data_IF_656211077721
#
_entry.id   IF_656211077721
#
_cell.length_a   1.000
_cell.length_b   1.000
_cell.length_c   1.000
_cell.angle_alpha   90.00
_cell.angle_beta   90.00
_cell.angle_gamma   90.00
#
_symmetry.space_group_name_H-M   'P 1'
#
loop_
_entity.id
_entity.type
_entity.pdbx_description
1 polymer ?
#
# COMPACT_ATOMS: atom_id res chain seq x y z
N UNK A 1 -45.39 39.51 -29.36
CA UNK A 1 -45.21 38.16 -29.90
C UNK A 1 -43.95 38.57 -30.83
N UNK A 2 -42.78 37.69 -30.82
CA UNK A 2 -42.16 36.69 -30.77
C UNK A 2 -41.03 36.76 -30.33
N UNK A 3 -39.93 35.80 -30.68
CA UNK A 3 -39.88 34.91 -28.92
C UNK A 3 -37.86 35.93 -29.04
N UNK A 4 -37.62 35.09 -27.91
CA UNK A 4 -36.02 35.07 -27.22
C UNK A 4 -35.30 33.69 -27.15
N UNK A 5 -34.58 33.99 -28.38
CA UNK A 5 -33.98 32.42 -28.57
C UNK A 5 -32.95 32.71 -27.57
N UNK A 6 -33.23 31.84 -26.24
CA UNK A 6 -32.19 31.54 -25.33
C UNK A 6 -31.18 30.89 -25.39
N UNK A 7 -30.07 31.28 -25.24
CA UNK A 7 -28.61 30.69 -25.17
C UNK A 7 -28.60 29.42 -24.28
N UNK A 8 -28.99 28.30 -24.37
CA UNK A 8 -28.65 27.54 -23.67
C UNK A 8 -27.34 27.67 -22.97
N UNK A 9 -27.02 26.93 -21.73
CA UNK A 9 -26.34 26.45 -20.73
C UNK A 9 -25.69 25.85 -22.11
N UNK A 10 -23.84 26.01 -21.73
CA UNK A 10 -23.23 25.02 -22.73
C UNK A 10 -23.18 23.78 -21.78
N UNK A 11 -23.58 22.73 -22.78
CA UNK A 11 -23.30 21.55 -22.42
C UNK A 11 -22.02 21.02 -22.17
N UNK A 12 -21.88 20.52 -21.02
CA UNK A 12 -19.96 20.18 -20.62
C UNK A 12 -19.97 19.25 -21.38
N UNK A 13 -19.44 19.22 -22.38
CA UNK A 13 -18.65 18.74 -23.25
C UNK A 13 -17.14 18.34 -22.34
N UNK A 14 -16.41 17.34 -22.48
CA UNK A 14 -15.32 16.90 -22.83
C UNK A 14 -14.65 17.69 -21.49
N UNK A 15 -14.39 17.16 -20.44
CA UNK A 15 -13.45 17.19 -19.45
C UNK A 15 -13.78 15.78 -19.73
N UNK A 16 -12.23 15.54 -20.73
CA UNK A 16 -11.38 13.99 -20.74
C UNK A 16 -11.38 13.54 -19.22
N UNK A 17 -11.75 12.46 -18.27
CA UNK A 17 -11.24 11.52 -17.51
C UNK A 17 -9.78 11.37 -18.09
N UNK A 18 -9.18 12.55 -17.90
CA UNK A 18 -7.41 11.83 -17.87
C UNK A 18 -7.13 10.57 -17.48
N UNK A 19 -7.24 9.60 -18.40
CA UNK A 19 -7.15 8.04 -17.60
C UNK A 19 -5.77 8.46 -16.97
N UNK A 20 -5.48 8.04 -15.61
CA UNK A 20 -4.81 8.07 -14.65
C UNK A 20 -3.42 6.64 -15.18
N UNK A 21 -2.56 7.01 -15.64
CA UNK A 21 -1.50 6.26 -16.09
C UNK A 21 0.09 7.08 -14.81
N UNK A 22 0.68 5.37 -13.82
CA UNK A 22 0.99 5.91 -13.22
C UNK A 22 2.65 5.86 -14.14
N UNK A 23 3.59 6.26 -13.38
CA UNK A 23 4.77 5.96 -13.28
C UNK A 23 5.90 5.87 -12.78
N UNK A 24 5.02 4.94 -11.45
CA UNK A 24 5.90 3.92 -10.31
C UNK A 24 4.72 3.49 -9.46
N UNK A 25 4.74 2.03 -9.84
CA UNK A 25 3.88 1.22 -9.12
C UNK A 25 4.16 0.65 -7.64
N UNK A 26 4.00 0.85 -6.88
CA UNK A 26 4.33 0.33 -5.65
C UNK A 26 3.31 -0.87 -4.82
N UNK A 27 3.84 -2.32 -4.99
CA UNK A 27 3.01 -3.27 -4.11
C UNK A 27 3.14 -3.28 -2.56
N UNK A 28 1.83 -2.70 -2.01
CA UNK A 28 2.51 -3.04 -0.63
C UNK A 28 1.86 -4.12 0.06
N UNK A 29 2.43 -5.37 0.66
CA UNK A 29 2.21 -6.06 1.70
C UNK A 29 1.01 -6.36 2.92
N UNK A 30 0.44 -5.07 3.22
CA UNK A 30 0.15 -5.32 4.42
C UNK A 30 0.03 -6.09 5.00
N UNK A 31 0.66 -7.08 5.79
CA UNK A 31 0.79 -8.27 6.61
C UNK A 31 -0.22 -8.30 7.77
N UNK A 32 -0.25 -9.48 8.59
CA UNK A 32 -0.37 -9.39 9.63
C UNK A 32 0.76 -9.21 10.86
N UNK A 33 1.83 -9.51 10.56
CA UNK A 33 2.99 -9.53 11.62
C UNK A 33 4.20 -8.79 10.93
N UNK A 34 3.74 -8.71 9.20
CA UNK A 34 5.20 -8.45 8.47
C UNK A 34 4.63 -7.55 7.43
N UNK A 35 5.01 -6.06 6.72
CA UNK A 35 4.80 -5.57 5.55
C UNK A 35 5.66 -5.96 4.85
N UNK A 36 5.83 -6.26 3.62
CA UNK A 36 6.67 -6.15 2.41
C UNK A 36 5.77 -4.78 1.67
N UNK A 37 7.36 -4.51 1.05
CA UNK A 37 7.44 -3.29 -0.08
C UNK A 37 7.72 -3.38 -1.37
N UNK A 38 7.15 -3.56 -2.34
CA UNK A 38 7.93 -3.91 -3.58
C UNK A 38 7.45 -2.44 -4.67
N UNK A 39 8.39 -2.35 -5.29
CA UNK A 39 8.26 -1.20 -6.64
C UNK A 39 8.58 -1.31 -8.31
N UNK A 40 8.24 -1.00 -8.89
CA UNK A 40 8.34 -1.01 -10.28
C UNK A 40 7.85 0.40 -11.10
N UNK A 41 8.88 0.88 -12.03
CA UNK A 41 8.49 2.05 -12.31
C UNK A 41 8.48 2.09 -14.34
N UNK A 42 7.92 2.48 -15.13
CA UNK A 42 7.94 2.60 -16.43
C UNK A 42 8.75 3.84 -17.07
N UNK A 43 9.06 3.68 -18.62
CA UNK A 43 7.88 3.09 -19.61
C UNK A 43 8.62 1.34 -19.43
N UNK A 44 9.53 0.84 -18.55
CA UNK A 44 10.20 -0.62 -19.15
C UNK A 44 9.55 -1.38 -17.91
N UNK A 45 9.03 -1.13 -17.25
CA UNK A 45 8.24 -1.87 -16.11
C UNK A 45 9.13 -2.99 -15.76
N UNK A 46 10.57 -3.09 -15.15
CA UNK A 46 11.61 -4.44 -14.86
C UNK A 46 10.54 -5.30 -14.12
N UNK A 47 11.05 -6.30 -13.62
CA UNK A 47 10.69 -7.29 -12.06
C UNK A 47 10.51 -6.61 -10.93
N UNK A 48 9.84 -6.04 -9.93
CA UNK A 48 9.85 -5.62 -9.21
C UNK A 48 10.76 -5.32 -8.13
N UNK A 49 11.38 -4.52 -7.62
CA UNK A 49 12.62 -4.48 -6.66
C UNK A 49 11.72 -3.98 -5.70
N UNK A 50 12.15 -4.92 -4.65
CA UNK A 50 11.74 -4.72 -2.85
C UNK A 50 12.38 -3.96 -2.21
N UNK A 51 12.34 -2.94 -1.54
CA UNK A 51 12.12 -2.14 -0.33
C UNK A 51 13.06 -3.16 0.51
N UNK A 52 14.43 -3.10 0.93
CA UNK A 52 14.85 -3.61 1.97
C UNK A 52 15.82 -2.93 3.04
N UNK A 53 15.88 -1.36 2.74
CA UNK A 53 16.08 -0.57 3.51
C UNK A 53 15.56 -0.22 5.03
N UNK A 54 14.81 -0.43 6.04
CA UNK A 54 14.48 0.38 6.84
C UNK A 54 15.00 1.10 7.57
N UNK A 55 14.25 2.30 8.44
CA UNK A 55 14.40 2.24 10.00
C UNK A 55 14.76 1.56 10.99
N UNK A 56 15.72 1.71 12.25
CA UNK A 56 15.72 0.79 13.28
C UNK A 56 16.77 -0.03 12.96
N UNK A 57 17.01 -0.35 11.71
CA UNK A 57 18.09 -1.76 11.31
C UNK A 57 19.47 -0.92 11.12
N UNK A 58 20.98 -1.44 11.34
CA UNK A 58 21.86 -0.87 11.26
C UNK A 58 22.49 -1.05 10.13
N UNK A 59 23.24 0.06 9.39
CA UNK A 59 23.70 0.03 8.24
C UNK A 59 24.00 -0.83 7.45
N UNK A 60 23.84 -0.97 6.22
CA UNK A 60 24.12 -2.52 5.92
C UNK A 60 23.41 -3.85 6.06
N UNK A 61 22.12 -3.72 6.91
CA UNK A 61 21.31 -4.77 7.03
C UNK A 61 19.90 -4.61 5.90
N UNK A 62 19.75 -5.59 5.88
CA UNK A 62 18.41 -5.53 4.24
C UNK A 62 17.43 -6.40 4.88
N UNK A 63 16.30 -6.44 5.16
CA UNK A 63 15.31 -7.25 5.50
C UNK A 63 14.29 -6.98 3.91
N UNK A 64 13.45 -8.43 3.80
CA UNK A 64 12.35 -8.07 2.59
C UNK A 64 11.37 -7.83 2.98
N UNK A 65 11.07 -7.79 4.75
CA UNK A 65 9.64 -6.90 5.60
C UNK A 65 10.01 -6.37 6.69
N UNK A 66 8.95 -5.38 6.83
CA UNK A 66 9.42 -5.03 8.17
C UNK A 66 8.34 -5.19 9.11
N UNK A 67 8.49 -5.30 10.67
CA UNK A 67 7.50 -5.78 11.53
C UNK A 67 6.38 -4.43 11.41
N UNK A 68 5.33 -5.43 11.38
CA UNK A 68 3.40 -4.68 11.27
C UNK A 68 3.21 -3.81 12.71
N UNK A 69 3.99 -3.23 13.21
CA UNK A 69 3.67 -2.56 14.65
C UNK A 69 3.86 -0.98 14.91
N UNK A 70 3.58 -0.57 15.75
CA UNK A 70 4.02 1.08 16.31
C UNK A 70 3.63 0.77 17.83
N UNK A 71 4.73 1.98 18.37
CA UNK A 71 4.19 2.95 19.63
C UNK A 71 4.48 4.00 19.67
N UNK A 72 3.26 4.42 20.53
CA UNK A 72 3.44 6.09 20.66
C UNK A 72 4.28 6.49 21.41
N UNK A 73 4.31 8.15 21.40
CA UNK A 73 5.36 8.41 22.41
C UNK A 73 4.16 8.65 23.84
N UNK A 74 4.46 9.33 24.92
CA UNK A 74 4.04 9.62 26.36
C UNK A 74 2.50 9.90 26.34
N UNK A 75 2.80 10.86 25.31
CA UNK A 75 1.19 11.91 24.58
C UNK A 75 0.05 10.85 24.04
N UNK A 76 0.50 9.30 23.91
CA UNK A 76 -0.49 8.46 23.11
C UNK A 76 -0.86 9.07 21.98
N UNK A 77 -0.61 9.91 21.35
CA UNK A 77 -1.06 10.69 20.04
C UNK A 77 0.15 10.73 18.76
N UNK A 78 1.05 10.98 19.50
CA UNK A 78 2.85 10.93 18.55
C UNK A 78 2.95 9.69 18.46
N UNK A 79 3.51 9.77 17.37
CA UNK A 79 4.07 8.13 16.71
C UNK A 79 5.47 7.64 17.07
N UNK A 80 6.06 7.37 18.39
CA UNK A 80 7.39 7.00 18.80
C UNK A 80 8.29 6.63 17.66
N UNK A 81 7.58 5.38 17.23
CA UNK A 81 8.85 4.50 16.80
C UNK A 81 7.81 3.25 15.97
N UNK A 82 8.12 2.62 14.57
CA UNK A 82 7.01 1.56 13.80
C UNK A 82 8.26 0.97 13.67
N UNK A 83 7.71 0.03 12.95
CA UNK A 83 8.81 -1.49 12.72
C UNK A 83 10.07 -2.10 13.32
N UNK A 84 10.89 -1.94 12.78
CA UNK A 84 11.77 -2.18 13.77
C UNK A 84 12.63 -1.00 14.32
N UNK A 85 12.02 -0.37 14.71
CA UNK A 85 12.26 0.75 15.50
C UNK A 85 11.78 0.80 17.00
N UNK A 86 10.23 -0.73 16.73
CA UNK A 86 10.04 -0.85 17.73
C UNK A 86 10.64 -2.02 19.17
N UNK A 87 10.98 -1.65 20.11
CA UNK A 87 11.34 -2.79 21.07
C UNK A 87 9.85 -3.47 21.54
N UNK A 88 9.71 -4.55 21.11
CA UNK A 88 9.01 -5.68 20.99
C UNK A 88 9.06 -6.21 22.56
N UNK A 89 10.25 -6.70 23.13
CA UNK A 89 10.73 -7.14 24.02
C UNK A 89 10.57 -6.58 25.42
N UNK A 90 10.80 -5.33 25.10
CA UNK A 90 10.38 -4.33 26.29
C UNK A 90 8.87 -4.23 26.39
N UNK A 91 8.07 -4.81 27.41
CA UNK A 91 6.87 -4.92 27.89
C UNK A 91 6.33 -3.63 28.79
N UNK A 92 7.37 -2.76 29.04
CA UNK A 92 7.15 -1.16 29.41
C UNK A 92 6.44 -0.25 27.87
N UNK A 93 6.67 -1.08 26.69
CA UNK A 93 6.97 -0.19 25.39
C UNK A 93 5.02 -0.78 25.17
N UNK A 94 4.23 0.40 25.09
CA UNK A 94 3.09 -0.23 24.48
C UNK A 94 2.87 -0.66 23.17
N UNK A 95 3.33 -1.83 22.48
CA UNK A 95 3.49 -1.53 21.21
C UNK A 95 1.94 -2.02 20.98
N UNK A 96 1.45 -1.55 19.87
CA UNK A 96 0.28 -2.01 18.70
C UNK A 96 1.01 -2.94 17.98
N UNK A 97 0.08 -3.49 18.03
CA UNK A 97 0.34 -5.03 17.36
C UNK A 97 -0.91 -5.44 16.49
N UNK A 98 -1.01 -6.70 15.64
CA UNK A 98 -2.04 -7.38 15.09
C UNK A 98 -3.24 -6.74 15.13
N UNK A 99 -3.19 -5.19 15.14
CA UNK A 99 -4.53 -4.32 15.05
C UNK A 99 -5.49 -4.89 13.73
N UNK A 100 -4.84 -5.46 12.25
CA UNK A 100 -5.25 -5.98 11.14
C UNK A 100 -6.71 -6.90 11.48
N UNK A 101 -6.26 -7.19 12.56
CA UNK A 101 -7.33 -8.65 13.33
C UNK A 101 -8.77 -7.76 13.62
N UNK A 102 -8.47 -6.52 13.79
CA UNK A 102 -9.84 -5.47 14.51
C UNK A 102 -10.12 -4.05 13.55
N UNK A 103 -9.80 -4.40 12.45
CA UNK A 103 -10.05 -3.84 11.27
C UNK A 103 -11.68 -4.58 10.83
N UNK A 104 -12.02 -5.81 11.16
CA UNK A 104 -12.90 -6.07 10.48
C UNK A 104 -13.58 -6.58 11.73
N UNK A 105 -15.33 -5.93 12.11
CA UNK A 105 -16.01 -6.19 13.17
C UNK A 105 -16.03 -7.70 13.57
N UNK A 106 -16.64 -8.82 12.55
CA UNK A 106 -16.44 -10.37 12.40
C UNK A 106 -15.33 -10.42 13.86
N UNK A 107 -13.76 -10.37 13.53
CA UNK A 107 -12.79 -10.60 14.45
C UNK A 107 -12.09 -10.02 15.43
N UNK A 108 -12.88 -9.13 15.38
CA UNK A 108 -12.76 -8.19 16.86
C UNK A 108 -12.66 -9.60 17.96
N UNK A 109 -11.69 -9.47 18.74
CA UNK A 109 -11.73 -10.29 20.09
C UNK A 109 -12.12 -9.56 21.01
N UNK A 110 -12.80 -10.11 22.32
CA UNK A 110 -13.53 -9.57 23.35
C UNK A 110 -11.95 -9.03 24.26
N UNK A 111 -11.72 -8.25 24.74
CA UNK A 111 -10.82 -7.03 25.44
C UNK A 111 -9.70 -6.67 24.45
N UNK A 112 -9.67 -6.83 23.00
CA UNK A 112 -8.73 -6.09 22.13
C UNK A 112 -9.25 -4.65 21.77
N UNK A 113 -8.31 -3.87 20.95
CA UNK A 113 -8.55 -2.81 20.55
C UNK A 113 -9.94 -2.47 20.58
N UNK A 114 -10.83 -1.41 20.14
CA UNK A 114 -11.78 -1.00 19.18
C UNK A 114 -11.74 -0.64 17.54
N UNK A 115 -12.25 -0.80 17.27
CA UNK A 115 -12.38 -0.69 15.57
C UNK A 115 -11.88 0.52 15.36
N UNK A 116 -12.19 1.89 16.00
CA UNK A 116 -11.85 2.96 16.15
C UNK A 116 -10.30 3.10 16.13
N UNK A 117 -9.49 2.55 17.08
CA UNK A 117 -8.62 1.90 17.38
C UNK A 117 -7.41 1.43 16.63
N UNK A 118 -8.20 0.37 16.13
CA UNK A 118 -7.74 -0.45 15.25
C UNK A 118 -7.50 0.45 13.82
N UNK A 119 -7.78 1.15 13.06
CA UNK A 119 -8.58 1.77 12.10
C UNK A 119 -7.71 3.38 12.34
N UNK A 120 -7.03 4.00 13.65
CA UNK A 120 -5.95 4.90 14.21
C UNK A 120 -4.62 4.11 13.78
N UNK A 121 -4.66 3.13 14.56
CA UNK A 121 -3.17 2.65 14.28
C UNK A 121 -2.58 1.95 12.65
N UNK A 122 -3.90 1.73 11.63
CA UNK A 122 -3.53 1.32 10.35
C UNK A 122 -3.21 2.33 9.71
N UNK A 123 -4.01 3.65 9.79
CA UNK A 123 -3.48 4.93 9.13
C UNK A 123 -2.43 5.36 9.76
N UNK A 124 -2.13 5.34 11.01
CA UNK A 124 -0.41 6.44 11.58
C UNK A 124 0.25 4.80 11.09
N UNK A 125 0.43 4.24 10.91
CA UNK A 125 1.60 2.76 10.87
C UNK A 125 1.47 3.19 8.56
N UNK A 126 0.36 3.20 8.12
CA UNK A 126 0.69 2.75 6.39
C UNK A 126 1.19 4.47 6.35
N UNK A 127 0.89 5.42 7.13
CA UNK A 127 1.20 6.80 7.13
C UNK A 127 3.27 6.85 7.46
N UNK A 128 3.78 5.44 8.17
CA UNK A 128 4.52 5.66 8.07
C UNK A 128 5.36 5.28 7.44
N UNK A 129 4.82 3.96 6.79
CA UNK A 129 5.48 3.31 5.36
C UNK A 129 5.40 4.09 3.88
N UNK A 130 4.52 5.26 3.69
CA UNK A 130 4.09 5.89 2.87
C UNK A 130 5.20 6.99 2.90
N UNK A 131 5.68 7.21 3.87
CA UNK A 131 6.57 8.44 4.03
C UNK A 131 8.03 8.00 3.89
N UNK A 132 8.65 6.79 4.59
CA UNK A 132 9.54 5.85 4.10
C UNK A 132 9.49 5.88 2.64
N UNK A 133 8.75 5.06 1.93
CA UNK A 133 8.56 4.84 0.21
C UNK A 133 9.43 6.25 -0.43
N UNK A 134 8.15 7.41 0.16
CA UNK A 134 8.48 8.86 -0.85
C UNK A 134 9.54 9.31 0.01
N UNK A 135 10.55 9.23 0.78
CA UNK A 135 11.73 9.38 0.99
C UNK A 135 12.88 8.85 0.13
N UNK A 136 12.42 7.20 -0.10
CA UNK A 136 13.25 6.90 -0.24
C UNK A 136 13.56 6.78 -2.31
N UNK A 137 11.91 7.15 -3.09
CA UNK A 137 12.15 7.49 -3.92
C UNK A 137 12.84 9.12 -4.39
N UNK A 138 12.35 9.80 -3.05
CA UNK A 138 12.98 11.45 -3.21
C UNK A 138 14.97 11.07 -3.38
N UNK A 139 15.25 10.44 -2.76
CA UNK A 139 16.95 10.16 -2.61
C UNK A 139 17.29 9.08 -3.67
N UNK A 140 16.37 8.49 -4.74
CA UNK A 140 16.99 7.25 -5.28
C UNK A 140 16.60 7.32 -6.95
N UNK A 141 15.13 8.34 -7.11
CA UNK A 141 14.31 8.35 -8.52
C UNK A 141 14.67 9.97 -8.58
N UNK A 142 15.20 10.39 -9.88
CA UNK A 142 15.46 12.06 -10.52
C UNK A 142 13.72 12.22 -10.32
N UNK A 143 13.78 13.73 -9.94
CA UNK A 143 12.67 14.32 -10.47
C UNK A 143 11.43 13.84 -9.38
N UNK A 144 11.49 12.60 -8.31
CA UNK A 144 10.01 12.12 -7.87
C UNK A 144 9.11 13.18 -7.83
N UNK A 145 9.09 14.57 -7.55
CA UNK A 145 8.40 15.10 -7.03
C UNK A 145 7.26 15.31 -8.33
N UNK A 146 7.47 14.99 -9.71
CA UNK A 146 6.84 15.21 -10.64
C UNK A 146 6.10 13.90 -10.94
N UNK A 147 6.56 12.56 -10.74
CA UNK A 147 6.08 11.28 -10.96
C UNK A 147 4.66 10.91 -10.63
N UNK A 148 3.98 10.08 -11.26
CA UNK A 148 2.64 10.21 -10.33
C UNK A 148 3.02 8.43 -9.99
N UNK A 149 2.56 8.16 -8.80
CA UNK A 149 2.82 7.11 -8.02
C UNK A 149 1.12 6.61 -7.44
N UNK A 150 1.17 4.84 -8.09
CA UNK A 150 0.16 4.72 -7.67
C UNK A 150 0.60 3.36 -6.75
N UNK A 151 -0.30 3.22 -5.02
CA UNK A 151 -0.03 2.69 -4.70
C UNK A 151 -0.91 1.29 -4.58
N UNK A 152 -0.39 0.32 -4.51
CA UNK A 152 -1.56 -0.93 -4.17
C UNK A 152 -1.19 -1.77 -3.21
N UNK A 153 -2.59 -2.36 -2.37
CA UNK A 153 -2.33 -2.65 -1.17
C UNK A 153 -3.12 -3.94 -1.53
N UNK A 154 -2.32 -5.25 -1.00
CA UNK A 154 -3.11 -6.52 -0.97
C UNK A 154 -3.87 -6.62 0.21
N UNK A 155 -5.41 -7.20 0.43
CA UNK A 155 -5.69 -7.32 1.43
C UNK A 155 -6.48 -8.88 2.14
N UNK A 156 -6.61 -9.10 3.04
CA UNK A 156 -6.68 -10.54 3.53
C UNK A 156 -7.76 -11.22 2.48
N UNK A 157 -7.51 -12.42 2.07
CA UNK A 157 -8.86 -13.10 1.36
C UNK A 157 -10.02 -13.50 2.36
N UNK A 158 -9.92 -13.21 3.60
CA UNK A 158 -10.70 -12.99 4.48
C UNK A 158 -12.00 -12.08 4.98
N UNK A 159 -11.61 -10.90 4.07
CA UNK A 159 -12.11 -9.86 3.87
C UNK A 159 -13.61 -9.79 2.59
N UNK A 160 -14.80 -10.02 3.21
CA UNK A 160 -15.71 -10.53 1.89
C UNK A 160 -17.02 -9.47 2.28
N UNK A 161 -16.63 -8.05 3.34
CA UNK A 161 -17.73 -7.24 3.54
C UNK A 161 -17.42 -6.30 3.12
N UNK A 162 -17.98 -5.92 1.60
CA UNK A 162 -17.74 -5.08 0.89
C UNK A 162 -17.72 -3.50 1.76
N UNK A 163 -18.02 -3.21 2.32
CA UNK A 163 -18.04 -2.07 3.27
C UNK A 163 -17.29 -1.83 4.27
N UNK A 164 -16.48 -2.77 4.68
CA UNK A 164 -14.72 -2.61 5.07
C UNK A 164 -13.80 -2.52 3.88
N UNK A 165 -14.40 -3.30 2.79
CA UNK A 165 -12.91 -2.88 1.51
C UNK A 165 -13.33 -1.49 1.56
N UNK A 166 -14.26 -1.01 1.47
CA UNK A 166 -14.57 0.49 1.33
C UNK A 166 -13.96 1.87 2.29
N UNK A 167 -14.22 1.14 3.46
CA UNK A 167 -13.88 1.74 4.81
C UNK A 167 -11.96 2.06 4.49
N UNK A 168 -11.21 0.64 4.19
CA UNK A 168 -10.11 0.74 4.17
C UNK A 168 -9.52 1.67 3.15
N UNK A 169 -10.56 1.70 1.96
CA UNK A 169 -10.37 2.17 0.37
C UNK A 169 -10.42 3.63 1.54
N UNK A 170 -11.16 3.91 2.07
CA UNK A 170 -11.11 5.57 2.12
C UNK A 170 -10.33 5.78 3.23
N UNK A 171 -9.37 5.28 4.13
CA UNK A 171 -8.56 5.34 4.81
C UNK A 171 -7.43 5.31 4.41
N UNK A 172 -7.11 4.24 3.18
CA UNK A 172 -5.67 4.57 2.64
C UNK A 172 -5.72 5.71 1.67
N UNK A 173 -6.63 6.35 1.11
CA UNK A 173 -7.28 7.76 0.63
C UNK A 173 -6.64 8.70 1.41
N UNK A 174 -7.04 8.87 2.50
CA UNK A 174 -6.93 9.46 3.83
C UNK A 174 -5.05 9.82 3.90
N UNK A 175 -5.07 8.62 3.70
CA UNK A 175 -3.00 8.58 4.21
C UNK A 175 -2.56 9.27 2.86
N UNK A 176 -3.13 8.79 1.35
CA UNK A 176 -1.87 9.13 0.43
C UNK A 176 -2.58 10.16 -0.43
N UNK A 177 -3.27 9.70 -1.17
CA UNK A 177 -4.29 10.78 -1.67
C UNK A 177 -4.70 12.65 -1.71
N UNK A 178 -5.05 12.72 -0.41
CA UNK A 178 -5.05 13.67 0.46
C UNK A 178 -4.07 14.38 0.84
N UNK A 179 -2.48 13.54 0.82
CA UNK A 179 -1.63 14.54 0.96
C UNK A 179 -0.64 14.70 -0.23
N UNK A 180 -0.77 13.90 -1.74
CA UNK A 180 0.10 14.51 -2.55
C UNK A 180 -1.28 14.38 -3.97
N UNK A 181 -1.20 15.10 -4.87
CA UNK A 181 -2.52 15.29 -6.02
C UNK A 181 -1.72 13.91 -7.12
N UNK A 182 -0.52 13.45 -6.85
CA UNK A 182 0.21 13.21 -8.19
C UNK A 182 0.60 11.39 -7.03
N UNK A 183 -0.22 10.98 -6.43
CA UNK A 183 -0.30 9.82 -5.76
C UNK A 183 -1.78 9.61 -5.52
N UNK A 184 -1.74 8.42 -5.73
CA UNK A 184 -2.96 7.05 -5.50
C UNK A 184 -3.03 6.29 -4.34
N UNK A 185 -4.04 5.48 -3.85
CA UNK A 185 -4.16 4.32 -3.36
C UNK A 185 -4.71 3.84 -3.82
N UNK A 186 -5.13 2.42 -4.27
CA UNK A 186 -5.73 1.67 -4.19
C UNK A 186 -5.96 -0.16 -3.75
N UNK A 187 -7.09 -1.43 -3.79
CA UNK A 187 -6.78 -2.14 -3.58
C UNK A 187 -6.91 -2.92 -4.36
N UNK A 188 -5.83 -3.52 -4.85
CA UNK A 188 -5.28 -4.75 -5.63
C UNK A 188 -6.12 -5.94 -5.45
N UNK A 189 -5.49 -7.09 -5.80
CA UNK A 189 -5.36 -8.43 -5.52
C UNK A 189 -5.52 -8.92 -4.00
N UNK A 190 -6.07 -9.74 -3.93
CA UNK A 190 -6.14 -10.66 -2.64
C UNK A 190 -4.70 -11.28 -2.08
N UNK A 191 -4.41 -10.89 -0.52
CA UNK A 191 -3.03 -11.64 -0.41
C UNK A 191 -2.94 -13.18 -1.04
N UNK A 192 -3.20 -13.85 -1.25
CA UNK A 192 -3.51 -15.25 -1.67
C UNK A 192 -2.87 -14.96 -2.71
N UNK A 193 -3.77 -14.49 -3.84
CA UNK A 193 -3.67 -13.82 -5.12
C UNK A 193 -2.28 -13.70 -5.54
N UNK A 194 -1.94 -12.50 -4.71
CA UNK A 194 -0.40 -11.53 -5.40
C UNK A 194 0.59 -12.62 -5.38
N UNK A 195 0.09 -13.58 -3.87
CA UNK A 195 1.54 -14.58 -3.30
C UNK A 195 1.18 -15.68 -5.00
N UNK A 196 -0.19 -16.04 -5.49
CA UNK A 196 -0.02 -16.98 -6.49
C UNK A 196 1.05 -16.74 -7.54
N UNK A 197 0.69 -15.13 -8.16
CA UNK A 197 0.87 -14.30 -9.39
C UNK A 197 2.56 -13.94 -8.84
N UNK A 198 3.10 -13.96 -8.24
CA UNK A 198 4.55 -14.02 -7.76
C UNK A 198 5.09 -15.12 -8.22
N UNK A 199 4.42 -16.49 -7.72
CA UNK A 199 4.92 -17.71 -7.51
C UNK A 199 4.91 -18.08 -9.15
N UNK A 200 3.89 -17.74 -9.64
CA UNK A 200 3.66 -18.33 -10.99
C UNK A 200 4.67 -17.77 -12.14
N UNK A 201 4.83 -16.17 -11.86
CA UNK A 201 5.59 -15.35 -12.43
C UNK A 201 6.65 -16.27 -12.60
N UNK A 202 7.70 -16.33 -11.16
CA UNK A 202 8.72 -17.21 -10.99
C UNK A 202 9.38 -18.53 -11.71
N UNK A 203 8.22 -18.99 -11.92
CA UNK A 203 8.38 -20.63 -12.22
C UNK A 203 8.08 -20.49 -13.90
N UNK A 204 7.31 -19.53 -14.93
CA UNK A 204 6.89 -19.49 -15.74
C UNK A 204 8.05 -18.65 -16.88
N UNK A 205 8.45 -17.66 -16.18
CA UNK A 205 10.10 -17.20 -16.56
C UNK A 205 11.18 -18.33 -17.21
N UNK A 206 11.47 -19.26 -16.56
CA UNK A 206 12.43 -19.94 -16.94
C UNK A 206 12.10 -21.35 -17.49
N UNK A 207 11.64 -21.38 -18.81
CA UNK A 207 11.71 -22.85 -19.83
C UNK A 207 10.32 -23.35 -20.14
N UNK A 208 9.95 -22.77 -20.81
CA UNK A 208 9.34 -23.83 -22.25
C UNK A 208 9.73 -23.44 -23.94
N UNK A 209 10.96 -23.64 -23.69
CA UNK A 209 11.71 -23.81 -25.33
C UNK A 209 11.25 -24.85 -25.95
N UNK A 210 10.19 -25.67 -25.65
CA UNK A 210 10.25 -27.52 -25.95
C UNK A 210 10.37 -27.46 -27.83
N UNK A 211 11.89 -28.14 -27.55
CA UNK A 211 12.41 -28.14 -29.00
C UNK A 211 11.92 -29.81 -29.23
N UNK A 212 10.60 -29.96 -29.73
CA UNK A 212 10.25 -31.14 -30.40
C UNK A 212 11.70 -31.49 -31.36
N UNK A 213 12.31 -31.90 -31.34
CA UNK A 213 13.71 -32.64 -32.27
C UNK A 213 12.34 -33.82 -32.93
N UNK A 214 12.35 -33.97 -34.00
CA UNK A 214 11.86 -34.70 -34.87
C UNK A 214 12.86 -35.86 -34.97
N UNK A 215 12.22 -37.33 -34.50
CA UNK A 215 13.19 -38.50 -34.38
C UNK A 215 12.46 -39.09 -36.01
N UNK A 216 13.73 -39.06 -37.36
CA UNK A 216 13.46 -40.37 -38.10
C UNK A 216 13.96 -41.41 -37.58
#
# INVERSE_FOLDING_TARGET
MSDKEALGPPTKSALHNEEWHPNIVVGVDFGMTHTGVAYSYGPEWPPPKTIQRWPGKLPGELANKVPTCITYGSDSKSISHWGFQCDIDNSEAETKEFFKLHLAPQYARDGGPSLTEAQKWFQDYIRCIYRHVVSYFETTIPQFVMQRVEFIFSVPTTWKDVRMVEEIRRLLMQVIDARNPNHRACIGLTEAEAAAVYAGNEHYGVGHRFHTKNQV
#
